data_IF_324351849795
#
_entry.id   IF_324351849795
#
_cell.length_a   1.000
_cell.length_b   1.000
_cell.length_c   1.000
_cell.angle_alpha   90.00
_cell.angle_beta   90.00
_cell.angle_gamma   90.00
#
_symmetry.space_group_name_H-M   'P 1'
#
loop_
_entity.id
_entity.type
_entity.pdbx_description
1 polymer ?
#
# COMPACT_ATOMS: atom_id res chain seq x y z
N UNK A 1 -28.81 1.54 14.40
CA UNK A 1 -28.54 2.19 15.07
C UNK A 1 -26.68 1.53 14.61
N UNK A 2 -26.08 2.06 13.69
CA UNK A 2 -25.18 1.67 12.70
C UNK A 2 -23.90 2.01 13.83
N UNK A 3 -23.44 1.43 14.34
CA UNK A 3 -22.00 1.74 15.50
C UNK A 3 -20.69 2.69 13.87
N UNK A 4 -21.05 4.14 13.83
CA UNK A 4 -19.85 4.61 12.49
C UNK A 4 -18.40 4.23 13.53
N UNK A 5 -17.89 3.34 13.75
CA UNK A 5 -16.49 3.43 13.42
C UNK A 5 -15.83 4.69 12.74
N UNK A 6 -15.32 5.79 13.39
CA UNK A 6 -14.66 6.71 13.22
C UNK A 6 -13.07 6.45 12.30
N UNK A 7 -13.37 7.10 11.21
CA UNK A 7 -11.92 6.60 10.60
C UNK A 7 -10.78 7.13 10.97
N UNK A 8 -10.86 7.74 12.47
CA UNK A 8 -9.50 8.25 13.48
C UNK A 8 -9.54 6.04 14.36
N UNK A 9 -10.52 5.80 14.77
CA UNK A 9 -10.25 4.68 15.17
C UNK A 9 -9.16 3.70 14.64
N UNK A 10 -9.59 3.19 12.95
CA UNK A 10 -8.94 2.53 12.22
C UNK A 10 -7.69 3.16 12.22
N UNK A 11 -7.20 4.04 12.04
CA UNK A 11 -5.84 5.10 11.84
C UNK A 11 -5.32 4.23 13.44
N UNK A 12 -5.63 4.29 14.50
CA UNK A 12 -4.59 3.90 15.86
C UNK A 12 -4.65 2.32 15.58
N UNK A 13 -5.81 1.75 15.31
CA UNK A 13 -5.18 0.07 15.31
C UNK A 13 -3.90 -0.20 13.94
N UNK A 14 -4.59 0.75 13.47
CA UNK A 14 -3.40 0.10 11.66
C UNK A 14 -1.77 0.60 12.60
N UNK A 15 -1.95 1.66 13.31
CA UNK A 15 -0.56 2.41 13.73
C UNK A 15 0.21 0.90 14.85
N UNK A 16 -0.61 0.62 15.50
CA UNK A 16 -0.56 -0.78 16.84
C UNK A 16 -0.03 -1.78 15.89
N UNK A 17 -0.90 -1.89 14.95
CA UNK A 17 -0.47 -3.67 14.26
C UNK A 17 0.80 -3.13 13.39
N UNK A 18 1.56 -2.18 12.90
CA UNK A 18 2.38 -1.84 12.31
C UNK A 18 3.68 -1.91 13.43
N UNK A 19 3.62 -1.28 15.02
CA UNK A 19 3.97 -1.40 16.00
C UNK A 19 4.09 -2.94 16.39
N UNK A 20 3.56 -3.44 16.33
CA UNK A 20 3.12 -5.22 16.77
C UNK A 20 4.17 -6.01 15.82
N UNK A 21 3.60 -5.80 14.63
CA UNK A 21 4.99 -6.55 13.74
C UNK A 21 6.08 -6.26 13.73
N UNK A 22 6.52 -4.99 13.84
CA UNK A 22 7.61 -4.47 13.74
C UNK A 22 8.18 -4.42 15.12
N UNK A 23 7.35 -4.55 16.03
CA UNK A 23 8.40 -5.01 17.32
C UNK A 23 8.63 -5.90 18.02
N UNK A 24 8.08 -7.26 17.03
CA UNK A 24 8.38 -8.45 17.36
C UNK A 24 9.98 -9.11 16.13
N UNK A 25 10.42 -8.54 15.33
CA UNK A 25 11.57 -8.34 14.58
C UNK A 25 12.97 -7.59 15.81
N UNK A 26 13.27 -8.81 16.75
CA UNK A 26 14.15 -9.24 17.60
C UNK A 26 15.93 -8.58 17.58
N UNK A 27 16.02 -7.13 16.56
CA UNK A 27 17.17 -6.95 16.73
C UNK A 27 17.11 -5.26 17.34
N UNK A 28 18.22 -5.35 18.29
CA UNK A 28 18.63 -3.95 18.67
C UNK A 28 18.90 -2.71 17.85
N UNK A 29 18.77 -3.37 16.58
CA UNK A 29 19.09 -1.87 15.85
C UNK A 29 18.43 -1.80 14.24
N UNK A 30 17.04 -2.54 14.48
CA UNK A 30 15.79 -2.95 13.51
C UNK A 30 14.77 -1.79 13.26
N UNK A 31 15.34 -0.42 12.22
CA UNK A 31 14.88 0.53 11.72
C UNK A 31 13.46 0.24 11.00
N UNK A 32 12.05 1.39 11.04
CA UNK A 32 11.40 1.19 10.19
C UNK A 32 11.18 2.56 9.39
N UNK A 33 11.50 2.53 7.93
CA UNK A 33 11.34 3.84 7.48
C UNK A 33 9.97 3.63 6.24
N UNK A 34 9.26 4.79 6.49
CA UNK A 34 7.77 4.92 5.83
C UNK A 34 7.49 5.86 4.81
N UNK A 35 7.20 5.08 3.71
CA UNK A 35 6.66 6.47 2.62
C UNK A 35 5.32 7.08 3.05
N UNK A 36 5.15 8.08 2.86
CA UNK A 36 3.58 8.68 3.27
C UNK A 36 2.82 8.70 2.01
N UNK A 37 1.61 8.65 2.03
CA UNK A 37 0.80 7.97 1.09
C UNK A 37 0.88 9.29 -0.64
N UNK A 38 1.48 11.11 -0.21
CA UNK A 38 1.95 11.90 -0.77
C UNK A 38 2.70 11.22 -1.52
N UNK A 39 3.48 9.99 -1.10
CA UNK A 39 4.33 9.48 -2.47
C UNK A 39 4.07 8.48 -3.58
N UNK A 40 3.17 8.30 -3.40
CA UNK A 40 2.02 7.37 -4.11
C UNK A 40 1.48 7.81 -5.55
N UNK A 41 2.05 7.07 -6.29
CA UNK A 41 1.76 7.92 -8.11
C UNK A 41 0.67 6.82 -9.00
N UNK A 42 -0.11 7.59 -9.71
CA UNK A 42 -0.92 6.52 -10.43
C UNK A 42 0.11 6.42 -11.81
N UNK A 43 -0.18 5.24 -12.22
CA UNK A 43 0.45 4.64 -13.71
C UNK A 43 -0.55 5.38 -15.47
N UNK A 44 -1.66 5.64 -14.94
CA UNK A 44 -2.67 5.29 -15.85
C UNK A 44 -3.89 6.40 -15.58
N UNK A 45 -2.98 7.65 -15.13
CA UNK A 45 -4.70 8.85 -14.74
C UNK A 45 -5.92 8.82 -15.11
N UNK A 46 -5.68 8.52 -16.51
CA UNK A 46 -7.07 8.38 -17.71
C UNK A 46 -7.55 7.24 -17.66
N UNK A 47 -7.39 6.06 -16.87
CA UNK A 47 -8.63 4.95 -15.73
C UNK A 47 -8.92 5.98 -14.64
N UNK A 48 -8.58 6.67 -14.15
CA UNK A 48 -9.22 7.28 -12.75
C UNK A 48 -10.28 8.51 -13.34
N UNK A 49 -12.01 8.51 -12.63
CA UNK A 49 -12.90 9.25 -12.48
C UNK A 49 -12.67 10.75 -12.55
N UNK A 50 -12.25 11.06 -11.09
CA UNK A 50 -11.45 12.50 -11.04
C UNK A 50 -10.31 12.41 -10.83
N UNK A 51 -9.42 12.63 -11.67
CA UNK A 51 -8.11 12.59 -12.01
C UNK A 51 -7.91 14.06 -10.96
N UNK A 52 -8.46 14.88 -10.80
CA UNK A 52 -7.93 16.35 -10.84
C UNK A 52 -8.23 16.62 -9.05
N UNK A 53 -8.26 15.80 -8.29
CA UNK A 53 -8.19 16.00 -6.71
C UNK A 53 -8.23 14.68 -6.16
N UNK A 54 -6.70 13.92 -6.70
CA UNK A 54 -6.43 12.81 -6.10
C UNK A 54 -5.07 12.69 -4.90
N UNK A 55 -4.05 13.45 -5.47
CA UNK A 55 -3.23 13.58 -4.43
C UNK A 55 -3.66 14.77 -3.15
N UNK A 56 -3.05 14.15 -1.58
CA UNK A 56 -3.40 14.79 -0.55
C UNK A 56 -2.64 14.55 0.03
N UNK A 57 -2.23 15.69 0.91
CA UNK A 57 -1.07 16.18 2.14
C UNK A 57 -0.85 15.25 3.02
N UNK A 58 -2.24 13.52 3.17
CA UNK A 58 -2.10 12.87 3.89
C UNK A 58 -2.01 11.79 2.74
N UNK A 59 -2.01 11.25 1.51
CA UNK A 59 -2.71 10.24 1.07
C UNK A 59 -2.91 10.60 -0.08
N UNK A 60 -3.15 9.52 -1.06
CA UNK A 60 -3.27 9.02 -2.26
C UNK A 60 -4.54 8.84 -2.23
N UNK A 61 -5.89 9.43 -2.77
CA UNK A 61 -7.12 9.36 -2.84
C UNK A 61 -8.21 9.35 -4.10
N UNK A 62 -8.62 8.46 -4.76
CA UNK A 62 -9.19 8.76 -6.13
C UNK A 62 -10.53 6.79 -6.24
N UNK A 63 -10.94 7.35 -7.17
CA UNK A 63 -12.09 6.80 -7.93
C UNK A 63 -11.33 5.99 -9.35
N UNK A 64 -11.65 4.62 -9.52
CA UNK A 64 -11.44 4.27 -10.90
C UNK A 64 -12.24 4.31 -11.34
N UNK A 65 -12.34 4.16 -12.72
CA UNK A 65 -13.22 4.16 -13.33
C UNK A 65 -13.92 2.39 -13.44
N UNK A 66 -15.31 1.98 -14.37
CA UNK A 66 -15.89 0.65 -13.66
C UNK A 66 -15.44 -0.11 -14.82
N UNK A 67 -14.71 -1.49 -14.61
CA UNK A 67 -13.65 -2.03 -15.25
C UNK A 67 -12.61 -2.10 -16.09
N UNK A 68 -12.07 -0.95 -15.51
CA UNK A 68 -10.56 -0.50 -15.22
C UNK A 68 -9.74 -0.96 -14.71
N UNK A 69 -8.45 -1.06 -14.75
CA UNK A 69 -6.98 -1.24 -14.16
C UNK A 69 -6.32 -0.48 -13.87
N UNK A 70 -5.24 -0.05 -12.96
CA UNK A 70 -4.30 0.65 -13.28
C UNK A 70 -2.97 -0.01 -11.89
N UNK A 71 -2.31 0.77 -12.13
CA UNK A 71 -0.84 0.41 -10.98
C UNK A 71 -0.68 1.59 -10.50
N UNK A 72 -0.57 1.53 -9.27
CA UNK A 72 -0.29 2.44 -7.88
C UNK A 72 1.41 2.15 -7.45
N UNK A 73 1.97 3.05 -7.23
CA UNK A 73 3.76 2.67 -6.93
C UNK A 73 3.47 4.03 -6.38
N UNK A 74 5.01 3.44 -5.18
CA UNK A 74 5.77 4.44 -4.00
C UNK A 74 7.33 4.01 -4.17
N UNK A 75 7.95 4.51 -3.87
CA UNK A 75 8.79 4.36 -3.68
C UNK A 75 8.74 4.06 -1.52
N UNK A 76 10.12 3.46 -1.17
CA UNK A 76 9.84 3.46 0.19
C UNK A 76 11.42 4.05 0.70
N UNK A 77 11.66 4.78 1.70
CA UNK A 77 13.10 5.69 2.03
C UNK A 77 14.12 4.55 2.40
N UNK A 78 14.92 4.48 1.48
CA UNK A 78 15.91 3.37 1.78
C UNK A 78 17.07 3.15 2.22
N UNK A 79 17.69 2.77 3.23
CA UNK A 79 19.23 2.96 3.88
C UNK A 79 20.23 2.36 3.55
N UNK A 80 21.07 3.24 2.46
CA UNK A 80 22.73 2.40 2.03
C UNK A 80 23.24 1.59 2.62
N UNK A 81 23.35 -0.05 2.35
CA UNK A 81 23.86 -0.69 3.07
C UNK A 81 23.73 -1.63 4.00
N UNK A 82 22.30 -1.20 3.84
CA UNK A 82 21.17 -2.35 5.28
C UNK A 82 20.48 -3.02 4.20
N UNK A 83 20.13 -4.26 5.11
CA UNK A 83 19.54 -5.50 4.43
C UNK A 83 17.65 -5.10 4.65
N UNK A 84 16.75 -5.74 4.09
CA UNK A 84 15.36 -6.13 4.24
C UNK A 84 14.92 -7.26 3.68
N UNK A 85 13.89 -7.30 4.66
CA UNK A 85 13.21 -8.75 4.43
C UNK A 85 11.74 -8.23 4.81
N UNK A 86 11.31 -7.72 5.64
CA UNK A 86 9.77 -7.16 5.67
C UNK A 86 9.60 -5.81 5.33
N UNK A 87 8.15 -5.72 4.49
CA UNK A 87 7.69 -4.72 3.66
C UNK A 87 6.21 -4.59 4.28
N UNK A 88 5.71 -3.53 3.97
CA UNK A 88 4.25 -3.50 4.48
C UNK A 88 3.75 -2.38 3.77
N UNK A 89 2.47 -2.59 3.01
CA UNK A 89 1.60 -1.32 2.02
C UNK A 89 0.71 -1.21 3.24
N UNK A 90 -0.15 -0.29 3.79
CA UNK A 90 -1.57 0.38 3.84
C UNK A 90 -2.27 1.06 3.13
N UNK A 91 -3.58 0.82 3.01
CA UNK A 91 -4.49 1.07 1.82
C UNK A 91 -5.87 0.90 2.73
N UNK A 92 -6.81 1.33 1.20
CA UNK A 92 -8.41 1.19 2.05
C UNK A 92 -9.15 0.71 0.75
N UNK A 93 -9.87 0.31 0.43
CA UNK A 93 -11.01 0.35 -0.74
C UNK A 93 -12.43 0.20 -0.56
N UNK A 94 -12.88 1.70 -0.73
CA UNK A 94 -14.18 1.89 -0.90
C UNK A 94 -15.49 0.75 -0.90
N UNK A 95 -15.24 -0.55 -1.62
CA UNK A 95 -16.03 -1.57 -1.43
C UNK A 95 -15.30 -3.16 -2.03
N UNK A 96 -16.15 -3.81 -2.43
CA UNK A 96 -15.64 -4.86 -2.43
C UNK A 96 -15.33 -5.49 -4.09
N UNK A 97 -15.88 -4.46 -4.83
CA UNK A 97 -15.91 -4.62 -5.93
C UNK A 97 -14.70 -3.56 -6.73
N UNK A 98 -14.22 -3.02 -5.46
CA UNK A 98 -12.67 -2.42 -5.65
C UNK A 98 -11.42 -3.04 -4.89
N UNK A 99 -10.25 -3.50 -5.52
CA UNK A 99 -9.65 -4.51 -5.20
C UNK A 99 -8.42 -3.77 -5.61
N UNK A 100 -6.98 -4.72 -4.65
CA UNK A 100 -5.56 -5.28 -5.12
C UNK A 100 -5.57 -6.92 -5.26
N UNK A 101 -5.08 -6.99 -6.64
CA UNK A 101 -5.02 -8.32 -6.61
C UNK A 101 -3.41 -8.57 -7.24
N UNK A 102 -2.83 -7.82 -7.05
CA UNK A 102 -1.19 -7.99 -7.39
C UNK A 102 -0.07 -7.05 -6.31
N UNK A 103 0.56 -7.59 -6.10
CA UNK A 103 1.97 -6.40 -5.38
C UNK A 103 3.41 -6.92 -6.16
N UNK A 104 3.62 -6.12 -6.59
CA UNK A 104 4.95 -6.10 -7.56
C UNK A 104 6.50 -5.24 -6.23
N UNK A 105 7.55 -5.99 -5.72
CA UNK A 105 8.27 -5.13 -5.00
C UNK A 105 9.58 -5.28 -5.97
N UNK A 106 10.11 -4.08 -6.26
CA UNK A 106 11.08 -3.55 -6.69
C UNK A 106 12.40 -2.93 -5.50
N UNK A 107 13.49 -3.36 -6.43
CA UNK A 107 14.64 -2.64 -5.80
C UNK A 107 15.51 -2.36 -7.03
N UNK A 108 15.46 -0.88 -7.28
CA UNK A 108 15.79 0.11 -8.30
C UNK A 108 14.70 -0.73 -9.96
N UNK A 109 16.23 -0.86 -10.56
CA UNK A 109 14.87 -1.76 -12.03
C UNK A 109 14.70 -3.05 -11.85
N UNK A 110 15.49 -3.73 -10.75
CA UNK A 110 15.15 -5.30 -10.35
C UNK A 110 13.48 -5.39 -9.85
N UNK A 111 13.08 -6.40 -10.31
CA UNK A 111 11.76 -6.85 -9.59
C UNK A 111 12.20 -8.13 -8.68
N UNK A 112 12.18 -7.99 -7.25
CA UNK A 112 12.54 -8.82 -6.17
C UNK A 112 11.66 -9.65 -5.42
N UNK A 113 10.02 -9.10 -5.68
CA UNK A 113 9.17 -10.02 -5.47
C UNK A 113 7.93 -9.73 -6.30
N UNK A 114 7.14 -10.57 -6.57
CA UNK A 114 5.92 -10.71 -7.33
C UNK A 114 4.62 -11.43 -6.48
N UNK A 115 3.48 -10.75 -5.79
CA UNK A 115 2.57 -11.46 -5.34
C UNK A 115 1.47 -11.20 -6.19
N UNK A 116 0.34 -12.04 -6.29
CA UNK A 116 -0.33 -12.51 -7.67
C UNK A 116 -1.64 -13.06 -7.04
N UNK A 117 -2.49 -13.12 -7.88
CA UNK A 117 -4.19 -13.84 -7.18
C UNK A 117 -4.59 -13.08 -6.02
N UNK A 118 -4.32 -12.04 -5.50
CA UNK A 118 -5.05 -11.19 -3.96
C UNK A 118 -6.68 -10.96 -4.81
N UNK A 119 -6.95 -10.76 -3.59
CA UNK A 119 -8.39 -10.17 -4.05
C UNK A 119 -8.66 -9.44 -2.72
N UNK A 120 -7.39 -8.30 -2.45
CA UNK A 120 -7.71 -7.42 -1.15
C UNK A 120 -8.51 -6.31 -1.08
N UNK A 121 -9.56 -6.26 -0.31
CA UNK A 121 -10.42 -4.98 -0.25
C UNK A 121 -10.83 -4.48 1.10
N UNK A 122 -11.30 -3.52 1.44
CA UNK A 122 -11.58 -2.77 2.90
C UNK A 122 -10.29 -2.09 3.71
N UNK A 123 -10.08 -2.03 4.94
CA UNK A 123 -8.84 -2.01 5.88
C UNK A 123 -7.78 -2.70 5.17
N UNK A 124 -6.69 -2.26 4.85
CA UNK A 124 -5.60 -3.47 4.66
C UNK A 124 -4.51 -2.65 5.17
N UNK A 125 -3.51 -3.48 6.02
CA UNK A 125 -1.97 -3.70 6.51
C UNK A 125 -1.60 -4.70 5.86
N UNK A 126 -1.28 -4.79 4.32
CA UNK A 126 -0.18 -6.22 3.84
C UNK A 126 1.15 -5.83 4.13
N UNK A 127 1.41 -7.47 5.04
CA UNK A 127 2.67 -7.54 5.38
C UNK A 127 3.74 -8.35 4.15
N UNK A 128 4.45 -7.84 3.33
CA UNK A 128 5.23 -8.46 2.61
C UNK A 128 6.45 -9.25 3.00
N UNK A 129 6.58 -10.60 3.17
CA UNK A 129 7.56 -11.52 3.27
C UNK A 129 8.31 -11.85 2.14
N UNK A 130 10.13 -10.95 1.57
CA UNK A 130 10.60 -10.95 0.76
C UNK A 130 10.73 -12.69 0.81
N UNK A 131 11.02 -13.61 1.94
CA UNK A 131 11.52 -14.98 2.24
C UNK A 131 12.80 -14.51 2.23
N UNK A 132 14.24 -13.40 2.16
CA UNK A 132 15.48 -13.99 2.16
C UNK A 132 15.96 -12.24 2.43
N UNK A 133 16.47 -12.04 3.26
CA UNK A 133 16.88 -10.77 3.38
C UNK A 133 17.86 -10.20 2.04
N UNK A 134 17.67 -8.82 1.60
CA UNK A 134 18.19 -8.36 0.74
C UNK A 134 19.02 -7.13 1.27
N UNK A 135 20.00 -6.57 0.25
CA UNK A 135 20.39 -5.31 0.58
C UNK A 135 19.66 -4.38 -0.05
N UNK A 136 19.14 -3.43 0.34
CA UNK A 136 17.86 -2.41 -0.28
C UNK A 136 18.99 -0.93 -0.39
N UNK A 137 18.46 -1.21 -2.26
CA UNK A 137 19.53 0.37 -2.67
C UNK A 137 18.42 1.14 -3.17
N UNK A 138 17.35 1.15 -3.56
CA UNK A 138 15.95 2.05 -4.07
C UNK A 138 14.77 0.71 -3.93
N UNK A 139 13.87 0.77 -2.86
CA UNK A 139 13.05 -0.03 -2.75
C UNK A 139 11.84 0.94 -3.17
N UNK A 140 10.83 0.19 -3.65
CA UNK A 140 9.66 0.52 -4.39
C UNK A 140 8.44 -0.98 -4.20
N UNK A 141 7.50 -0.41 -3.90
CA UNK A 141 6.09 -1.28 -4.27
C UNK A 141 5.26 -0.45 -4.88
N UNK A 142 4.55 -1.35 -6.11
CA UNK A 142 3.78 -1.60 -6.99
C UNK A 142 2.60 -2.06 -7.02
N UNK A 143 1.57 -1.67 -6.54
CA UNK A 143 0.22 -2.53 -6.51
C UNK A 143 -0.72 -2.01 -7.80
N UNK A 144 -1.16 -3.46 -7.97
CA UNK A 144 -1.98 -3.57 -9.20
C UNK A 144 -3.76 -3.34 -8.13
N UNK A 145 -4.26 -2.16 -9.13
CA UNK A 145 -5.64 -1.88 -8.68
C UNK A 145 -6.87 -1.90 -9.18
N UNK A 146 -7.77 -2.87 -9.17
CA UNK A 146 -9.06 -2.96 -10.29
C UNK A 146 -10.17 -3.13 -9.84
N UNK A 147 -11.46 -1.87 -10.94
CA UNK A 147 -12.71 -1.92 -10.66
C UNK A 147 -13.80 -2.60 -10.91
N UNK A 148 -14.18 -3.31 -10.58
CA UNK A 148 -15.74 -3.98 -11.51
C UNK A 148 -16.04 -3.52 -12.36
N UNK A 149 -17.15 -3.90 -12.41
CA UNK A 149 -17.98 -3.15 -13.32
C UNK A 149 -19.54 -2.93 -13.08
N UNK A 150 -19.43 -3.50 -12.10
CA UNK A 150 -21.51 -2.97 -11.05
C UNK A 150 -20.60 -2.14 -10.34
N UNK A 151 -21.58 -0.63 -10.57
CA UNK A 151 -21.18 0.48 -9.72
C UNK A 151 -21.60 0.27 -8.06
N UNK A 152 -20.72 -0.01 -7.30
CA UNK A 152 -21.27 -0.22 -6.05
C UNK A 152 -22.25 0.95 -5.40
N UNK A 153 -23.15 1.21 -5.15
CA UNK A 153 -24.24 2.24 -4.79
C UNK A 153 -23.46 2.57 -3.00
N UNK A 154 -22.54 2.12 -2.40
CA UNK A 154 -21.50 2.33 -1.36
C UNK A 154 -20.50 2.63 -1.80
N UNK A 155 -19.47 3.53 -1.53
CA UNK A 155 -18.68 3.86 -1.23
C UNK A 155 -17.21 3.81 -2.69
N UNK A 156 -18.52 3.16 -3.83
CA UNK A 156 -17.52 2.87 -5.36
C UNK A 156 -16.46 2.30 -5.38
N UNK A 157 -15.67 2.83 -6.58
CA UNK A 157 -14.46 2.42 -6.95
C UNK A 157 -13.00 2.72 -6.14
N UNK A 158 -13.44 3.14 -4.98
CA UNK A 158 -12.17 4.48 -4.46
C UNK A 158 -11.05 3.41 -3.98
N UNK A 159 -10.06 4.20 -4.00
CA UNK A 159 -8.70 3.70 -3.43
C UNK A 159 -8.31 4.61 -2.36
N UNK A 160 -7.34 4.66 -1.41
CA UNK A 160 -7.05 5.62 -0.45
C UNK A 160 -5.55 4.65 0.09
N UNK A 161 -4.65 5.03 -0.07
CA UNK A 161 -3.09 4.72 0.15
C UNK A 161 -2.36 5.80 1.06
N UNK A 162 -1.80 5.11 2.66
CA UNK A 162 -1.63 5.61 3.68
C UNK A 162 -0.27 5.76 3.57
N UNK A 163 0.58 4.81 3.77
CA UNK A 163 1.72 4.30 3.03
C UNK A 163 2.23 3.02 2.98
N UNK A 164 3.68 2.97 2.73
CA UNK A 164 4.48 1.77 2.81
C UNK A 164 5.63 1.84 3.35
N UNK A 165 6.09 1.36 3.97
CA UNK A 165 7.11 1.11 5.24
C UNK A 165 7.86 -0.49 5.09
N UNK A 166 9.53 -0.32 4.88
CA UNK A 166 10.46 -1.64 5.48
C UNK A 166 11.07 -1.61 6.35
N UNK A 167 11.01 -2.40 7.07
CA UNK A 167 11.91 -2.69 8.10
C UNK A 167 13.59 -2.49 7.47
N UNK A 168 14.36 -2.30 7.67
CA UNK A 168 15.89 -2.67 7.51
C UNK A 168 16.72 -2.55 8.91
N UNK A 169 17.62 -3.48 8.42
CA UNK A 169 18.60 -3.80 9.65
C UNK A 169 20.16 -4.24 8.98
N UNK A 170 21.13 -4.24 9.65
CA UNK A 170 22.68 -4.50 9.38
C UNK A 170 22.91 -5.76 8.87
#
# INVERSE_FOLDING_TARGET
MRLGISSKGTIYILCFVLVAVFAMAGAADAQVLCSQGTSFHIQDEGNVADAGNVYFGWGLDFNLNSGNTTWVHTPIPSVLFENTQILAVVFYTGSSDAWVDRIDVWNGDTRVKIIDGLHLSGDQAYVIDLGTDIPAVSLSISARVNAGVEQDPVGGHRFVFYTACAEFHP
#
